data_IF_895904730693
#
_entry.id   IF_895904730693
#
_cell.length_a   1.000
_cell.length_b   1.000
_cell.length_c   1.000
_cell.angle_alpha   90.00
_cell.angle_beta   90.00
_cell.angle_gamma   90.00
#
_symmetry.space_group_name_H-M   'P 1'
#
loop_
_entity.id
_entity.type
_entity.pdbx_description
1 polymer ?
#
# COMPACT_ATOMS: atom_id res chain seq x y z
N UNK A 1 15.96 -4.45 -17.81
CA UNK A 1 15.64 -3.54 -16.66
C UNK A 1 16.23 -4.89 -15.74
N UNK A 2 17.32 -4.59 -14.85
CA UNK A 2 17.87 -6.49 -14.11
C UNK A 2 17.13 -6.66 -13.02
N UNK A 3 16.51 -5.59 -12.58
CA UNK A 3 15.77 -5.20 -11.23
C UNK A 3 14.85 -6.37 -10.79
N UNK A 4 13.82 -6.70 -11.50
CA UNK A 4 12.77 -7.67 -11.47
C UNK A 4 13.52 -8.64 -11.40
N UNK A 5 14.12 -9.17 -12.19
CA UNK A 5 15.33 -10.21 -12.33
C UNK A 5 15.93 -10.66 -10.85
N UNK A 6 16.45 -9.73 -10.47
CA UNK A 6 17.39 -10.22 -9.46
C UNK A 6 15.95 -10.05 -7.55
N UNK A 7 15.12 -9.54 -8.07
CA UNK A 7 13.79 -9.58 -6.86
C UNK A 7 13.41 -11.13 -7.27
N UNK A 8 12.94 -11.42 -8.48
CA UNK A 8 12.84 -12.95 -8.48
C UNK A 8 13.40 -14.05 -8.19
N UNK A 9 14.71 -13.65 -8.19
CA UNK A 9 15.68 -14.32 -8.00
C UNK A 9 16.28 -14.56 -6.46
N UNK A 10 15.60 -13.29 -5.77
CA UNK A 10 16.10 -13.13 -4.55
C UNK A 10 14.55 -13.51 -3.63
N UNK A 11 13.39 -14.02 -4.32
CA UNK A 11 12.15 -14.82 -4.08
C UNK A 11 12.75 -16.35 -3.82
N UNK A 12 13.36 -16.52 -5.25
CA UNK A 12 13.45 -17.97 -5.25
C UNK A 12 14.39 -18.70 -4.60
N UNK A 13 15.85 -18.04 -3.63
CA UNK A 13 16.39 -17.98 -2.74
C UNK A 13 15.92 -18.19 -1.48
N UNK A 14 15.02 -17.39 -0.88
CA UNK A 14 14.24 -17.18 0.52
C UNK A 14 13.58 -18.26 0.26
N UNK A 15 12.78 -18.84 -0.51
CA UNK A 15 12.25 -20.33 -0.89
C UNK A 15 12.80 -21.32 -0.60
N UNK A 16 13.93 -21.49 -1.75
CA UNK A 16 15.10 -23.03 -0.60
C UNK A 16 15.45 -22.92 0.53
N UNK A 17 15.87 -21.46 1.24
CA UNK A 17 16.20 -21.87 2.10
C UNK A 17 15.09 -21.73 3.36
N UNK A 18 13.96 -20.68 3.21
CA UNK A 18 12.79 -21.07 4.25
C UNK A 18 11.61 -21.25 3.61
N UNK A 19 11.38 -22.21 3.01
CA UNK A 19 9.59 -22.82 2.18
C UNK A 19 8.46 -22.21 3.33
N UNK A 20 8.47 -22.36 4.63
CA UNK A 20 7.74 -22.31 5.66
C UNK A 20 6.77 -20.56 4.89
N UNK A 21 7.80 -19.67 5.02
CA UNK A 21 7.07 -18.36 5.18
C UNK A 21 6.93 -17.13 3.84
N UNK A 22 5.25 -17.04 3.53
CA UNK A 22 5.52 -16.46 2.07
C UNK A 22 6.58 -15.20 1.67
N UNK A 23 7.00 -14.87 0.33
CA UNK A 23 7.42 -13.77 -0.34
C UNK A 23 6.29 -12.28 -0.64
N UNK A 24 7.04 -11.46 -0.66
CA UNK A 24 6.17 -10.39 -1.01
C UNK A 24 7.36 -9.36 -1.34
N UNK A 25 6.57 -8.29 -2.38
CA UNK A 25 6.71 -7.29 -3.05
C UNK A 25 6.22 -6.58 -2.61
N UNK A 26 6.87 -5.13 -2.31
CA UNK A 26 5.82 -3.67 -1.91
C UNK A 26 6.08 -2.44 -3.43
N UNK A 27 4.40 -1.78 -3.55
CA UNK A 27 4.71 -0.99 -4.04
C UNK A 27 3.70 0.14 -3.85
N UNK A 28 4.52 1.54 -4.47
CA UNK A 28 3.68 2.71 -3.70
C UNK A 28 2.67 3.14 -4.16
N UNK A 29 1.59 1.98 -5.33
CA UNK A 29 0.40 2.58 -5.78
C UNK A 29 0.36 0.88 -6.96
N UNK A 30 -0.79 0.93 -7.23
CA UNK A 30 -1.11 -0.42 -8.56
C UNK A 30 -1.36 0.56 -9.71
N UNK A 31 -0.54 1.15 -10.45
CA UNK A 31 -0.37 1.31 -11.72
C UNK A 31 0.45 0.40 -12.68
N UNK A 32 -0.57 0.43 -13.93
CA UNK A 32 -0.62 -0.46 -14.93
C UNK A 32 1.04 -0.72 -15.23
N UNK A 33 1.95 0.18 -15.43
CA UNK A 33 3.38 -0.86 -15.81
C UNK A 33 3.91 -1.03 -15.25
N UNK A 34 3.82 -0.62 -13.51
CA UNK A 34 4.20 -1.37 -12.71
C UNK A 34 3.63 -3.11 -12.06
N UNK A 35 2.75 -3.15 -11.86
CA UNK A 35 2.27 -4.11 -12.34
C UNK A 35 2.26 -5.34 -13.40
N UNK A 36 1.96 -5.02 -14.19
CA UNK A 36 3.04 -5.44 -16.04
C UNK A 36 3.79 -6.24 -15.32
N UNK A 37 5.08 -5.01 -15.24
CA UNK A 37 6.42 -5.64 -15.06
C UNK A 37 6.42 -6.91 -13.72
N UNK A 38 5.35 -6.68 -12.74
CA UNK A 38 5.52 -7.78 -11.60
C UNK A 38 4.65 -8.66 -12.04
N UNK A 39 3.45 -8.94 -12.64
CA UNK A 39 3.00 -9.98 -13.57
C UNK A 39 3.79 -10.96 -14.32
N UNK A 40 5.20 -10.15 -14.95
CA UNK A 40 5.18 -10.94 -16.10
C UNK A 40 6.87 -11.40 -15.85
N UNK A 41 7.46 -10.54 -14.75
CA UNK A 41 9.34 -10.74 -13.91
C UNK A 41 8.95 -11.47 -12.88
N UNK A 42 8.23 -10.92 -12.17
CA UNK A 42 8.20 -11.74 -10.64
C UNK A 42 7.22 -12.73 -10.65
N UNK A 43 7.49 -14.19 -11.03
CA UNK A 43 6.95 -14.91 -11.11
C UNK A 43 6.95 -15.89 -9.53
N UNK A 44 7.91 -15.58 -8.79
CA UNK A 44 7.95 -16.44 -7.54
C UNK A 44 7.45 -15.94 -6.39
N UNK A 45 6.89 -14.29 -6.13
CA UNK A 45 6.69 -13.73 -5.51
C UNK A 45 4.98 -14.48 -5.10
N UNK A 46 4.52 -14.65 -3.74
CA UNK A 46 3.52 -15.24 -3.34
C UNK A 46 2.36 -14.00 -3.41
N UNK A 47 2.88 -12.69 -2.90
CA UNK A 47 1.68 -12.01 -2.76
C UNK A 47 2.29 -10.27 -3.04
N UNK A 48 1.27 -9.55 -3.18
CA UNK A 48 1.42 -7.97 -3.62
C UNK A 48 1.75 -7.22 -2.27
N UNK A 49 2.12 -6.06 -1.64
CA UNK A 49 1.84 -5.29 -0.84
C UNK A 49 1.63 -3.91 -1.60
N UNK A 50 0.88 -3.18 -1.52
CA UNK A 50 0.29 -1.90 -1.58
C UNK A 50 0.39 -0.96 -0.56
N UNK A 51 1.64 0.66 -0.64
CA UNK A 51 1.32 1.47 0.26
C UNK A 51 0.53 2.31 -0.21
N UNK A 52 -0.62 2.96 0.16
CA UNK A 52 -1.21 3.88 -0.16
C UNK A 52 -2.57 4.30 0.97
N UNK A 53 -2.09 6.02 1.03
CA UNK A 53 -2.86 6.63 2.09
C UNK A 53 -4.12 7.39 1.36
N UNK A 54 -3.74 8.00 0.55
CA UNK A 54 -5.06 8.67 0.27
C UNK A 54 -6.04 8.11 -1.08
N UNK A 55 -5.05 7.77 -1.67
CA UNK A 55 -5.80 7.19 -3.25
C UNK A 55 -6.06 5.45 -3.29
N UNK A 56 -6.25 5.40 -1.48
CA UNK A 56 -6.21 4.03 -1.09
C UNK A 56 -7.70 3.00 -2.18
N UNK A 57 -8.41 4.32 -1.86
CA UNK A 57 -9.56 3.60 -3.33
C UNK A 57 -9.61 3.10 -4.20
N UNK A 58 -8.57 4.33 -5.00
CA UNK A 58 -8.34 4.03 -6.85
C UNK A 58 -7.27 3.26 -6.69
N UNK A 59 -6.07 3.02 -5.74
CA UNK A 59 -5.25 1.92 -5.56
C UNK A 59 -6.06 0.26 -6.06
N UNK A 60 -7.06 0.41 -5.12
CA UNK A 60 -8.10 -0.93 -4.55
C UNK A 60 -8.61 -1.50 -5.93
N UNK A 61 -9.33 -0.36 -6.38
CA UNK A 61 -10.15 -0.33 -7.75
C UNK A 61 -9.51 -0.62 -8.91
N UNK A 62 -8.04 -0.01 -8.81
CA UNK A 62 -7.20 -0.45 -10.28
C UNK A 62 -6.47 -2.04 -10.00
N UNK A 63 -6.74 -2.40 -9.17
CA UNK A 63 -6.45 -3.53 -8.46
C UNK A 63 -7.32 -4.86 -8.93
N UNK A 64 -9.00 -4.07 -8.91
CA UNK A 64 -9.83 -4.92 -9.41
C UNK A 64 -10.18 -5.06 -10.64
N UNK A 65 -9.31 -4.04 -10.69
CA UNK A 65 -10.04 -3.81 -12.76
C UNK A 65 -8.25 -4.63 -13.27
N UNK A 66 -7.44 -5.21 -12.49
CA UNK A 66 -6.47 -5.93 -13.10
C UNK A 66 -6.71 -7.64 -13.70
N UNK A 67 -5.46 -8.02 -14.49
CA UNK A 67 -5.54 -9.19 -14.48
C UNK A 67 -4.66 -9.99 -13.83
N UNK A 68 -3.88 -9.28 -12.68
CA UNK A 68 -2.92 -9.86 -11.70
C UNK A 68 -4.38 -10.49 -10.86
N UNK A 69 -3.71 -11.59 -10.09
CA UNK A 69 -4.96 -12.60 -9.46
C UNK A 69 -4.07 -13.05 -7.85
N UNK A 70 -2.91 -12.81 -8.37
CA UNK A 70 -2.36 -13.07 -6.39
C UNK A 70 -2.89 -12.40 -5.07
N UNK A 71 -2.40 -12.68 -4.21
CA UNK A 71 -3.74 -12.17 -2.97
C UNK A 71 -2.44 -10.63 -2.64
N UNK A 72 -3.35 -9.48 -2.21
CA UNK A 72 -2.83 -8.40 -1.78
C UNK A 72 -3.18 -7.96 -0.12
N UNK A 73 -1.94 -7.58 -0.01
CA UNK A 73 -1.74 -6.53 1.51
C UNK A 73 -1.98 -5.26 1.42
N UNK A 74 -2.40 -4.43 2.14
CA UNK A 74 -2.54 -3.23 2.17
C UNK A 74 -1.43 -2.78 3.35
N UNK A 75 0.16 -2.72 2.63
CA UNK A 75 1.44 -2.74 3.66
C UNK A 75 1.62 -1.30 4.14
N UNK A 76 1.10 -0.37 3.63
CA UNK A 76 0.41 1.01 4.17
C UNK A 76 -0.60 1.81 3.98
N UNK A 77 -1.42 2.12 4.95
CA UNK A 77 -2.31 3.59 4.94
C UNK A 77 -3.06 4.05 6.07
N UNK A 78 -3.60 4.92 6.00
CA UNK A 78 -3.68 5.68 7.05
C UNK A 78 -4.86 7.13 6.28
N UNK A 79 -5.04 8.76 7.30
CA UNK A 79 -5.64 9.50 6.78
C UNK A 79 -5.16 9.91 6.19
N UNK A 80 -5.42 11.21 5.27
CA UNK A 80 -4.99 12.19 3.99
C UNK A 80 -3.49 12.89 4.50
N UNK A 81 -2.48 12.84 3.79
CA UNK A 81 -1.36 13.26 4.63
C UNK A 81 -1.69 15.31 4.33
N UNK A 82 -0.60 15.33 4.66
CA UNK A 82 -0.34 17.11 4.67
C UNK A 82 -0.49 17.81 3.00
N UNK A 83 0.02 17.22 2.13
CA UNK A 83 -0.03 17.22 0.70
C UNK A 83 -1.19 17.97 -0.06
N UNK A 84 -2.25 17.06 0.75
CA UNK A 84 -3.82 17.36 0.60
C UNK A 84 -4.54 17.59 1.23
N UNK A 85 -3.89 18.66 2.20
CA UNK A 85 -5.07 19.60 3.59
C UNK A 85 -4.98 20.95 2.74
N UNK A 86 -5.88 21.80 3.00
CA UNK A 86 -6.31 23.07 2.51
C UNK A 86 -5.03 23.66 3.36
N UNK A 87 -4.45 24.78 2.75
CA UNK A 87 -3.07 25.25 3.11
C UNK A 87 -3.55 26.50 3.32
N UNK A 88 -3.36 27.38 4.24
CA UNK A 88 -3.40 29.22 4.65
C UNK A 88 -2.32 30.13 3.60
N UNK A 89 -2.73 31.31 3.78
CA UNK A 89 -2.42 32.38 2.33
C UNK A 89 -0.92 32.14 2.42
N UNK A 90 -0.25 31.75 3.24
CA UNK A 90 1.21 31.56 3.55
C UNK A 90 1.69 30.20 3.31
N UNK A 91 0.92 28.78 2.82
CA UNK A 91 1.37 28.09 2.73
C UNK A 91 1.59 27.07 3.25
N UNK A 92 1.07 27.02 4.85
CA UNK A 92 0.92 26.09 5.83
C UNK A 92 -0.23 25.41 5.41
N UNK A 93 0.03 23.80 5.65
CA UNK A 93 -1.46 22.91 5.30
C UNK A 93 -2.07 22.88 6.94
N UNK A 94 -3.19 22.63 6.85
CA UNK A 94 -4.55 23.26 7.80
C UNK A 94 -4.69 21.92 8.08
N UNK A 95 -3.88 21.49 9.58
CA UNK A 95 -4.24 20.00 9.96
C UNK A 95 -5.86 19.82 10.41
N UNK A 96 -5.92 18.75 9.70
CA UNK A 96 -7.66 18.22 10.15
C UNK A 96 -7.74 17.94 11.83
N UNK A 97 -8.74 17.99 12.29
CA UNK A 97 -9.24 18.05 13.40
C UNK A 97 -9.47 16.31 14.05
N UNK A 98 -8.98 16.13 14.95
CA UNK A 98 -8.95 14.77 15.48
C UNK A 98 -10.18 13.33 15.05
N UNK A 99 -11.47 14.38 14.63
CA UNK A 99 -12.34 13.75 14.68
C UNK A 99 -12.23 13.21 13.01
N UNK A 100 -11.85 14.05 12.27
CA UNK A 100 -12.10 13.82 10.72
C UNK A 100 -10.98 12.61 10.42
N UNK A 101 -9.90 12.64 10.81
CA UNK A 101 -9.21 11.49 11.33
C UNK A 101 -9.37 10.33 11.36
N UNK A 102 -10.45 10.12 12.53
CA UNK A 102 -11.00 8.74 12.79
C UNK A 102 -12.11 8.29 12.09
N UNK A 103 -12.93 9.51 11.41
CA UNK A 103 -13.41 8.55 10.11
C UNK A 103 -13.08 8.20 9.04
N UNK A 104 -11.93 8.98 8.96
CA UNK A 104 -10.72 8.65 7.58
C UNK A 104 -10.25 6.79 7.88
N UNK A 105 -9.62 6.94 8.99
CA UNK A 105 -9.15 5.74 9.36
C UNK A 105 -10.27 4.67 9.19
N UNK A 106 -11.90 4.58 9.68
CA UNK A 106 -12.85 3.91 9.80
C UNK A 106 -13.04 3.82 8.11
N UNK A 107 -13.47 4.58 7.31
CA UNK A 107 -13.82 4.48 6.19
C UNK A 107 -12.55 3.78 5.55
N UNK A 108 -11.53 3.82 5.74
CA UNK A 108 -10.53 3.45 5.02
C UNK A 108 -10.62 1.48 5.06
N UNK A 109 -10.81 1.66 6.74
CA UNK A 109 -10.94 -0.03 7.10
C UNK A 109 -11.78 -0.05 6.77
N UNK A 110 -12.91 -0.04 6.74
CA UNK A 110 -14.33 -0.58 6.22
C UNK A 110 -14.46 -0.34 4.47
N UNK A 111 -13.00 -0.24 3.79
CA UNK A 111 -13.43 -0.33 2.08
C UNK A 111 -12.56 -1.38 2.22
N UNK A 112 -11.07 -1.71 2.92
CA UNK A 112 -10.59 -2.63 2.82
C UNK A 112 -11.11 -4.01 3.25
N UNK A 113 -11.20 -4.21 4.62
CA UNK A 113 -12.43 -5.20 4.81
C UNK A 113 -13.61 -5.67 4.23
N UNK A 114 -14.01 -4.67 3.58
CA UNK A 114 -15.39 -5.03 2.26
C UNK A 114 -14.55 -5.95 0.64
N UNK A 115 -13.35 -5.94 1.09
CA UNK A 115 -12.40 -7.16 -0.08
C UNK A 115 -12.05 -8.17 0.65
N UNK A 116 -13.02 -9.06 1.27
CA UNK A 116 -12.31 -10.23 1.91
C UNK A 116 -12.20 -11.17 1.06
N UNK A 117 -10.92 -11.90 0.98
CA UNK A 117 -10.62 -12.94 -0.10
C UNK A 117 -9.72 -12.46 -1.16
N UNK A 118 -9.42 -11.56 -1.35
CA UNK A 118 -8.58 -10.59 -2.51
C UNK A 118 -7.59 -9.83 -1.63
N UNK A 119 -8.03 -8.81 -0.24
CA UNK A 119 -7.11 -8.66 0.28
C UNK A 119 -6.63 -9.33 1.38
N UNK A 120 -5.79 -9.99 1.82
CA UNK A 120 -4.91 -10.62 2.87
C UNK A 120 -5.59 -10.06 4.11
N UNK A 121 -5.24 -8.89 4.09
CA UNK A 121 -4.90 -7.67 5.67
C UNK A 121 -4.58 -6.21 5.25
N UNK A 122 -4.35 -5.63 6.48
CA UNK A 122 -3.77 -4.44 6.77
C UNK A 122 -2.75 -3.98 7.39
N UNK A 123 -2.05 -2.66 7.53
CA UNK A 123 -1.29 -2.16 8.56
C UNK A 123 -1.28 -1.15 8.62
N UNK A 124 -2.16 -0.25 9.77
CA UNK A 124 -1.98 1.50 9.59
C UNK A 124 -0.99 1.58 9.80
N UNK A 125 -0.64 2.74 9.49
CA UNK A 125 0.29 3.72 9.48
C UNK A 125 -0.45 5.58 9.89
N UNK A 126 0.51 6.02 10.48
CA UNK A 126 1.62 5.65 11.75
C UNK A 126 0.46 5.00 12.96
N UNK A 127 1.54 3.73 13.43
CA UNK A 127 1.04 3.40 14.82
C UNK A 127 2.10 3.86 15.53
N UNK A 128 1.71 4.60 16.46
CA UNK A 128 2.62 5.26 17.53
C UNK A 128 2.83 7.05 17.20
N UNK A 129 4.11 7.69 17.96
CA UNK A 129 4.44 8.88 17.18
C UNK A 129 5.76 9.21 16.69
N UNK A 130 5.50 10.25 15.52
CA UNK A 130 6.69 10.70 14.74
C UNK A 130 6.32 12.02 14.46
N UNK A 131 7.55 12.77 14.19
CA UNK A 131 7.65 14.22 13.53
C UNK A 131 7.44 14.14 11.84
N UNK A 132 6.09 14.41 11.64
CA UNK A 132 5.86 14.76 10.00
C UNK A 132 4.87 15.57 10.07
N UNK A 133 5.64 16.87 9.58
CA UNK A 133 5.10 17.80 9.21
C UNK A 133 4.34 19.29 10.17
N UNK A 134 3.86 18.75 11.58
CA UNK A 134 3.48 19.49 12.50
C UNK A 134 4.31 19.37 13.55
N UNK A 135 4.62 21.42 14.24
CA UNK A 135 5.43 21.51 15.00
C UNK A 135 5.34 20.73 16.60
N UNK A 136 6.46 20.18 16.68
CA UNK A 136 6.57 19.58 17.70
C UNK A 136 5.93 20.10 19.55
#
# INVERSE_FOLDING_TARGET
>A
MRVWDAVNDISNMVHEIDGNHPTMYVVADYFDPVVSDISNKLADIDSIGVNSCASLGNCLARRDSSNERRPVLVTEWGPSGWWEAPTTSWGAPIEPVSGVRLEQYRDNYDYIAARSGRVLGSFAFYWGQKQERTYT
#
